data_IF_537137492788
#
_entry.id   IF_537137492788
#
_cell.length_a   1.000
_cell.length_b   1.000
_cell.length_c   1.000
_cell.angle_alpha   90.00
_cell.angle_beta   90.00
_cell.angle_gamma   90.00
#
_symmetry.space_group_name_H-M   'P 1'
#
loop_
_entity.id
_entity.type
_entity.pdbx_description
1 polymer ?
#
# COMPACT_ATOMS: atom_id res chain seq x y z
N UNK A 1 104.53 -45.51 -18.31
CA UNK A 1 103.26 -45.38 -17.20
C UNK A 1 103.17 -45.11 -16.30
N UNK A 2 102.36 -44.10 -15.34
CA UNK A 2 101.25 -43.56 -14.90
C UNK A 2 101.97 -42.28 -14.54
N UNK A 3 101.15 -41.32 -14.93
CA UNK A 3 100.61 -39.79 -14.38
C UNK A 3 100.47 -39.30 -13.44
N UNK A 4 100.67 -38.39 -12.60
CA UNK A 4 100.43 -37.69 -11.91
C UNK A 4 99.13 -37.14 -11.97
N UNK A 5 98.48 -36.76 -10.86
CA UNK A 5 97.18 -36.17 -10.15
C UNK A 5 97.48 -34.96 -9.98
N UNK A 6 97.54 -33.54 -10.01
CA UNK A 6 97.59 -33.00 -9.41
C UNK A 6 96.61 -31.68 -10.07
N UNK A 7 95.80 -31.22 -8.57
CA UNK A 7 94.60 -30.54 -8.81
C UNK A 7 94.39 -28.84 -8.72
N UNK A 8 94.74 -28.55 -9.96
CA UNK A 8 95.19 -27.16 -10.65
C UNK A 8 94.34 -26.99 -11.52
N UNK A 9 93.16 -27.59 -12.06
CA UNK A 9 92.77 -26.73 -13.17
C UNK A 9 91.35 -26.65 -13.00
N UNK A 10 91.37 -25.23 -12.19
CA UNK A 10 89.98 -24.64 -12.13
C UNK A 10 90.75 -22.94 -12.63
N UNK A 11 91.37 -22.34 -13.67
CA UNK A 11 91.41 -21.60 -13.71
C UNK A 11 91.02 -21.04 -15.39
N UNK A 12 89.46 -20.97 -15.99
CA UNK A 12 89.40 -20.98 -17.67
C UNK A 12 89.92 -19.64 -17.74
N UNK A 13 90.83 -19.60 -19.13
CA UNK A 13 90.69 -18.91 -20.02
C UNK A 13 91.72 -17.43 -20.06
N UNK A 14 93.00 -17.48 -20.20
CA UNK A 14 94.15 -16.68 -19.89
C UNK A 14 94.28 -15.15 -21.01
N UNK A 15 93.10 -14.86 -21.46
CA UNK A 15 92.93 -14.33 -22.75
C UNK A 15 92.53 -12.86 -22.52
N UNK A 16 92.85 -12.25 -21.36
CA UNK A 16 92.27 -10.75 -21.36
C UNK A 16 92.42 -10.39 -19.96
N UNK A 17 94.15 -9.90 -20.34
CA UNK A 17 95.00 -9.10 -19.29
C UNK A 17 94.29 -7.98 -19.59
N UNK A 18 93.91 -7.08 -18.47
CA UNK A 18 94.41 -5.93 -18.24
C UNK A 18 95.61 -5.74 -17.47
N UNK A 19 96.80 -6.05 -17.90
CA UNK A 19 98.04 -5.21 -17.20
C UNK A 19 98.02 -3.84 -17.04
N UNK A 20 98.42 -3.82 -16.02
CA UNK A 20 99.09 -1.90 -16.19
C UNK A 20 99.70 -1.55 -17.42
N UNK A 21 99.04 -0.47 -17.89
CA UNK A 21 100.11 0.28 -19.55
C UNK A 21 101.80 0.14 -19.15
N UNK A 22 102.37 -0.96 -19.63
CA UNK A 22 103.63 -1.30 -19.58
C UNK A 22 103.94 0.20 -19.52
N UNK A 23 104.81 0.72 -18.75
CA UNK A 23 105.96 1.80 -18.75
C UNK A 23 105.02 3.24 -17.91
N UNK A 24 103.82 3.37 -17.10
CA UNK A 24 103.43 3.74 -16.62
C UNK A 24 104.77 4.65 -15.24
N UNK A 25 104.85 5.58 -15.28
CA UNK A 25 105.77 6.16 -14.32
C UNK A 25 105.19 5.68 -12.92
N UNK A 26 105.86 5.50 -11.49
CA UNK A 26 104.87 4.86 -10.64
C UNK A 26 103.67 5.65 -10.11
N UNK A 27 104.45 7.26 -10.06
CA UNK A 27 103.21 7.87 -9.61
C UNK A 27 102.12 7.58 -10.21
N UNK A 28 101.86 7.30 -11.60
CA UNK A 28 100.35 7.35 -12.03
C UNK A 28 99.57 5.73 -11.95
N UNK A 29 100.31 4.66 -11.41
CA UNK A 29 100.00 3.53 -10.72
C UNK A 29 99.72 3.83 -10.07
N UNK A 30 99.87 4.54 -9.27
CA UNK A 30 99.57 4.91 -7.81
C UNK A 30 97.95 5.73 -8.11
N UNK A 31 98.08 6.70 -8.90
CA UNK A 31 96.84 7.43 -9.15
C UNK A 31 95.72 6.72 -9.94
N UNK A 32 96.15 5.30 -10.38
CA UNK A 32 95.31 4.47 -10.99
C UNK A 32 94.64 3.49 -9.98
N UNK A 33 95.64 3.30 -8.78
CA UNK A 33 95.05 2.26 -7.69
C UNK A 33 94.58 3.24 -6.71
N UNK A 34 94.36 4.47 -7.01
CA UNK A 34 93.26 5.65 -5.93
C UNK A 34 92.56 5.83 -6.65
N UNK A 35 92.45 5.92 -7.71
CA UNK A 35 90.75 5.91 -8.33
C UNK A 35 90.06 4.76 -7.99
N UNK A 36 91.12 3.69 -8.10
CA UNK A 36 90.18 2.41 -7.71
C UNK A 36 89.59 2.56 -5.70
N UNK A 37 90.43 2.92 -5.17
CA UNK A 37 90.33 3.34 -3.82
C UNK A 37 88.92 4.02 -3.69
N UNK A 38 88.85 4.96 -4.45
CA UNK A 38 87.76 6.11 -4.55
C UNK A 38 86.21 5.85 -4.78
N UNK A 39 86.50 5.01 -5.57
CA UNK A 39 84.30 4.43 -5.83
C UNK A 39 84.44 3.60 -4.78
N UNK A 40 83.63 4.86 -4.22
CA UNK A 40 82.34 4.11 -3.09
C UNK A 40 81.51 3.19 -3.76
N UNK A 41 81.51 2.54 -4.43
CA UNK A 41 80.72 1.18 -5.17
C UNK A 41 79.57 0.73 -4.39
N UNK A 42 79.51 0.78 -2.91
CA UNK A 42 78.66 0.65 -2.18
C UNK A 42 78.06 1.44 -1.28
N UNK A 43 78.54 2.54 -1.42
CA UNK A 43 78.63 3.86 -0.46
C UNK A 43 77.12 4.26 -0.58
N UNK A 44 75.59 3.55 -1.43
CA UNK A 44 74.70 3.51 -1.65
C UNK A 44 73.76 2.57 -1.52
N UNK A 45 74.59 2.05 0.04
CA UNK A 45 73.81 0.99 0.96
C UNK A 45 72.40 2.08 1.97
N UNK A 46 71.59 2.04 0.69
CA UNK A 46 70.47 3.46 1.42
C UNK A 46 69.62 2.42 2.46
N UNK A 47 69.36 2.99 3.69
CA UNK A 47 68.37 2.49 4.62
C UNK A 47 67.51 2.07 4.39
N UNK A 48 67.02 0.63 4.62
CA UNK A 48 65.85 0.18 4.34
C UNK A 48 64.56 1.54 4.77
N UNK A 49 63.95 1.80 3.91
CA UNK A 49 62.34 2.68 4.46
C UNK A 49 61.49 2.23 5.32
N UNK A 50 61.21 1.25 5.59
CA UNK A 50 60.26 0.48 6.34
C UNK A 50 60.51 -0.51 7.46
N UNK A 51 61.76 -0.92 7.37
CA UNK A 51 62.26 -1.53 8.53
C UNK A 51 63.05 -0.87 9.41
N UNK A 52 63.11 -0.80 10.77
CA UNK A 52 63.28 -0.40 12.17
C UNK A 52 64.89 -0.72 12.02
N UNK A 53 66.13 0.23 12.46
CA UNK A 53 66.99 0.21 12.61
C UNK A 53 67.50 0.88 13.99
N UNK A 54 67.72 0.35 15.09
CA UNK A 54 67.81 1.00 16.19
C UNK A 54 69.52 1.02 15.97
N UNK A 55 70.64 1.19 15.52
CA UNK A 55 71.73 1.61 15.34
C UNK A 55 71.81 2.66 14.61
N UNK A 56 70.83 2.70 13.30
CA UNK A 56 70.97 4.40 13.32
C UNK A 56 70.10 4.98 13.77
N UNK A 57 69.45 4.84 14.39
CA UNK A 57 68.29 5.64 15.51
C UNK A 57 67.41 5.71 14.11
N UNK A 58 67.12 4.64 13.07
CA UNK A 58 65.94 4.99 11.85
C UNK A 58 64.97 4.31 12.39
N UNK A 59 63.71 5.03 13.05
CA UNK A 59 62.29 4.37 12.92
C UNK A 59 60.86 4.55 11.53
N UNK A 60 60.81 4.21 11.10
CA UNK A 60 59.91 4.77 10.07
C UNK A 60 58.74 4.54 9.80
N UNK A 61 58.04 5.80 9.06
CA UNK A 61 56.87 5.53 9.26
C UNK A 61 56.14 4.16 8.59
N UNK A 62 55.70 3.61 9.02
CA UNK A 62 54.84 2.00 8.78
C UNK A 62 53.58 2.59 8.30
N UNK A 63 53.45 2.21 6.59
CA UNK A 63 52.60 2.21 5.69
C UNK A 63 51.07 1.34 6.14
N UNK A 64 51.53 0.38 7.09
CA UNK A 64 50.83 -0.71 8.12
C UNK A 64 50.08 0.33 9.43
N UNK A 65 50.84 0.54 9.77
CA UNK A 65 50.76 0.98 11.45
C UNK A 65 49.80 2.26 11.41
N UNK A 66 50.14 3.19 10.19
CA UNK A 66 49.33 3.98 9.69
C UNK A 66 48.05 3.82 8.76
N UNK A 67 47.48 2.62 8.84
CA UNK A 67 46.12 2.16 8.12
C UNK A 67 45.59 1.39 9.34
N UNK A 68 46.54 0.94 9.88
CA UNK A 68 45.61 0.23 11.17
C UNK A 68 45.40 1.07 12.40
N UNK A 69 45.65 2.26 12.67
CA UNK A 69 45.84 3.55 13.23
C UNK A 69 44.00 3.82 12.94
N UNK A 70 44.14 4.05 11.20
CA UNK A 70 42.75 4.46 10.81
C UNK A 70 41.56 3.79 10.58
N UNK A 71 42.31 2.51 10.83
CA UNK A 71 40.93 1.18 11.20
C UNK A 71 40.19 1.20 12.31
N UNK A 72 41.14 1.40 13.60
CA UNK A 72 40.80 1.89 14.84
C UNK A 72 39.80 3.18 15.22
N UNK A 73 40.52 4.21 14.80
CA UNK A 73 39.89 5.52 14.84
C UNK A 73 38.55 5.07 14.51
N UNK A 74 38.40 4.62 13.29
CA UNK A 74 37.02 4.07 11.95
C UNK A 74 36.19 4.19 13.22
N UNK A 75 36.41 2.20 13.68
CA UNK A 75 35.78 1.28 14.50
C UNK A 75 34.98 2.42 15.48
N UNK A 76 36.53 3.22 16.48
CA UNK A 76 35.91 3.66 17.36
C UNK A 76 34.70 5.09 16.98
N UNK A 77 34.81 5.20 16.28
CA UNK A 77 34.02 6.31 15.93
C UNK A 77 32.74 5.94 15.33
N UNK A 78 32.51 5.20 15.00
CA UNK A 78 31.57 4.04 14.35
C UNK A 78 30.67 3.41 15.75
N UNK A 79 31.38 3.02 16.58
CA UNK A 79 30.86 2.25 17.76
C UNK A 79 30.66 0.48 17.18
N UNK A 80 31.38 0.26 16.33
CA UNK A 80 31.57 -1.11 16.02
C UNK A 80 31.87 -2.45 16.76
N UNK A 81 30.81 -3.29 16.63
CA UNK A 81 31.05 -4.34 17.82
C UNK A 81 31.27 -5.49 17.18
N UNK A 82 31.81 -6.64 18.31
CA UNK A 82 32.67 -7.85 17.81
C UNK A 82 31.29 -8.40 16.64
N UNK A 83 30.64 -8.51 17.01
CA UNK A 83 29.08 -9.12 15.98
C UNK A 83 28.37 -8.14 15.12
N UNK A 84 29.35 -7.02 14.75
CA UNK A 84 29.03 -6.68 13.24
C UNK A 84 30.30 -7.20 12.40
N UNK A 85 29.55 -7.52 11.32
CA UNK A 85 30.11 -8.25 10.34
C UNK A 85 31.32 -7.10 9.47
N UNK A 86 31.26 -5.83 9.36
CA UNK A 86 32.21 -5.01 8.86
C UNK A 86 33.57 -4.79 10.16
N UNK A 87 32.86 -5.20 11.25
CA UNK A 87 33.99 -5.27 12.52
C UNK A 87 35.01 -6.28 12.17
N UNK A 88 34.35 -7.44 12.09
CA UNK A 88 35.09 -8.46 11.68
C UNK A 88 36.23 -8.56 10.48
N UNK A 89 35.48 -7.80 9.41
CA UNK A 89 35.83 -7.88 8.16
C UNK A 89 37.20 -6.58 8.50
N UNK A 90 36.89 -6.05 9.31
CA UNK A 90 38.09 -4.53 9.22
C UNK A 90 39.32 -5.20 10.45
N UNK A 91 39.19 -5.87 11.41
CA UNK A 91 40.00 -6.85 12.33
C UNK A 91 41.03 -7.70 11.62
N UNK A 92 40.29 -8.77 10.58
CA UNK A 92 40.69 -9.34 9.84
C UNK A 92 41.95 -8.59 8.77
N UNK A 93 41.30 -7.15 8.15
CA UNK A 93 42.26 -7.05 7.59
C UNK A 93 43.62 -6.20 8.24
N UNK A 94 43.42 -5.30 9.33
CA UNK A 94 44.43 -5.48 11.03
C UNK A 94 45.39 -6.10 10.53
N UNK A 95 44.46 -8.00 11.10
CA UNK A 95 45.63 -8.58 11.09
C UNK A 95 46.21 -8.84 10.15
N UNK A 96 46.27 -8.74 8.91
CA UNK A 96 46.74 -9.23 8.18
C UNK A 96 48.04 -8.00 7.69
N UNK A 97 47.80 -6.72 8.06
CA UNK A 97 48.59 -5.48 7.90
C UNK A 97 49.99 -6.01 9.10
N UNK A 98 49.53 -6.98 10.43
CA UNK A 98 50.65 -6.98 11.23
C UNK A 98 51.49 -7.84 10.50
N UNK A 99 50.63 -9.51 10.22
CA UNK A 99 51.48 -10.18 9.39
C UNK A 99 52.12 -9.64 8.13
N UNK A 100 51.59 -8.94 7.31
CA UNK A 100 52.53 -8.15 6.20
C UNK A 100 53.71 -7.64 6.54
N UNK A 101 53.92 -6.95 7.86
CA UNK A 101 54.82 -5.89 8.33
C UNK A 101 55.92 -6.94 8.80
N UNK A 102 55.45 -7.85 9.28
CA UNK A 102 56.16 -8.71 10.03
C UNK A 102 57.31 -9.78 9.00
N UNK A 103 56.39 -10.15 8.32
CA UNK A 103 57.07 -11.10 7.02
C UNK A 103 58.08 -10.08 5.59
N UNK A 104 57.13 -8.96 6.09
CA UNK A 104 58.45 -7.85 5.24
C UNK A 104 60.03 -7.57 5.61
N UNK A 105 59.86 -7.13 7.19
CA UNK A 105 61.00 -6.97 8.15
C UNK A 105 61.61 -8.49 7.94
N UNK A 106 61.51 -9.49 8.10
CA UNK A 106 61.45 -10.63 8.28
C UNK A 106 63.10 -11.39 6.54
N UNK A 107 61.67 -10.76 5.69
CA UNK A 107 62.42 -10.73 4.14
C UNK A 107 63.59 -9.99 4.17
N UNK A 108 63.63 -8.72 4.85
CA UNK A 108 64.57 -7.76 4.40
C UNK A 108 65.63 -7.83 5.26
N UNK A 109 65.43 -8.16 6.43
CA UNK A 109 66.96 -9.01 7.25
C UNK A 109 67.31 -9.85 6.53
N UNK A 110 66.66 -10.54 5.85
CA UNK A 110 67.37 -11.80 5.15
C UNK A 110 68.89 -11.06 4.35
N UNK A 111 67.75 -10.32 3.22
CA UNK A 111 69.03 -9.22 2.61
C UNK A 111 69.38 -8.52 2.91
N UNK A 112 69.43 -8.00 4.26
CA UNK A 112 70.77 -7.12 5.22
C UNK A 112 71.68 -7.71 5.54
N UNK A 113 71.47 -9.12 5.70
CA UNK A 113 72.57 -9.88 5.96
C UNK A 113 73.46 -10.08 5.42
N UNK A 114 72.97 -10.78 4.19
CA UNK A 114 73.58 -11.19 3.16
C UNK A 114 74.29 -9.58 2.44
N UNK A 115 74.18 -8.47 2.44
CA UNK A 115 74.54 -7.53 1.92
C UNK A 115 75.79 -7.34 2.81
N UNK A 116 75.61 -7.36 4.37
CA UNK A 116 76.49 -6.80 5.33
C UNK A 116 78.20 -7.84 5.02
N UNK A 117 77.24 -9.03 4.55
CA UNK A 117 78.37 -10.18 4.60
C UNK A 117 79.16 -9.68 3.31
N UNK A 118 78.78 -9.27 2.22
CA UNK A 118 78.90 -9.00 0.77
C UNK A 118 80.11 -7.40 1.34
N UNK A 119 79.67 -6.49 2.11
CA UNK A 119 80.23 -5.18 2.48
C UNK A 119 81.49 -5.69 3.73
N UNK A 120 81.35 -6.54 3.97
CA UNK A 120 82.63 -7.05 5.16
C UNK A 120 83.39 -7.71 4.32
N UNK A 121 82.95 -8.61 2.90
CA UNK A 121 83.76 -9.06 2.67
C UNK A 121 84.59 -8.13 1.35
N UNK A 122 84.13 -7.41 1.03
CA UNK A 122 84.39 -6.00 0.08
C UNK A 122 85.79 -5.10 0.91
N UNK A 123 85.30 -4.98 2.64
CA UNK A 123 86.17 -3.93 3.06
C UNK A 123 87.96 -4.93 3.40
N UNK A 124 87.37 -6.24 3.72
CA UNK A 124 88.28 -6.95 3.55
C UNK A 124 89.19 -7.46 2.39
N UNK A 125 88.70 -7.23 1.45
CA UNK A 125 89.03 -6.77 -0.22
C UNK A 125 90.03 -5.59 -0.28
N UNK A 126 89.45 -4.33 0.66
CA UNK A 126 90.29 -3.24 0.77
C UNK A 126 91.45 -2.97 1.36
N UNK A 127 90.81 -3.79 2.35
CA UNK A 127 92.71 -3.67 3.74
C UNK A 127 93.53 -4.78 3.70
N UNK A 128 93.43 -5.76 2.64
CA UNK A 128 94.49 -6.41 1.96
C UNK A 128 95.63 -5.76 1.39
N UNK A 129 96.73 -5.24 2.41
CA UNK A 129 98.01 -4.33 2.07
C UNK A 129 99.16 -5.33 0.61
N UNK A 130 99.06 -4.74 -0.39
CA UNK A 130 99.81 -5.21 -1.36
C UNK A 130 101.27 -5.19 -0.46
N UNK A 131 101.59 -6.72 -0.56
CA UNK A 131 103.01 -7.21 -0.17
C UNK A 131 103.69 -7.59 -1.82
N UNK A 132 104.76 -7.29 -1.43
CA UNK A 132 105.80 -7.60 -2.28
C UNK A 132 106.15 -9.23 -2.99
N UNK A 133 105.78 -9.73 -2.08
CA UNK A 133 105.99 -11.23 -1.88
C UNK A 133 103.71 -12.11 -1.58
N UNK A 134 103.17 -11.28 -1.96
CA UNK A 134 101.80 -11.48 -2.69
C UNK A 134 101.65 -11.68 -3.94
N UNK A 135 101.14 -12.37 -4.18
CA UNK A 135 100.85 -12.78 -5.76
C UNK A 135 99.83 -12.20 -6.20
N UNK A 136 98.63 -10.93 -5.41
CA UNK A 136 97.91 -10.86 -5.52
C UNK A 136 98.43 -9.22 -6.56
N UNK A 137 97.73 -9.35 -7.86
CA UNK A 137 97.61 -7.90 -8.59
C UNK A 137 96.92 -7.14 -8.33
N UNK A 138 97.08 -5.71 -8.82
CA UNK A 138 95.79 -4.81 -8.08
C UNK A 138 94.99 -5.08 -8.85
N UNK A 139 95.18 -5.84 -10.00
CA UNK A 139 94.12 -6.59 -11.31
C UNK A 139 93.26 -7.38 -10.54
N UNK A 140 93.77 -7.94 -10.05
CA UNK A 140 93.05 -9.52 -9.23
C UNK A 140 92.37 -8.60 -7.73
N UNK A 141 92.43 -7.87 -7.43
CA UNK A 141 92.11 -6.98 -6.19
C UNK A 141 90.58 -6.88 -7.03
N UNK A 142 90.53 -5.34 -7.87
CA UNK A 142 89.65 -5.39 -8.93
C UNK A 142 88.70 -6.43 -8.88
N UNK A 143 89.11 -7.52 -9.66
CA UNK A 143 88.55 -8.73 -10.41
C UNK A 143 87.56 -9.02 -9.26
N UNK A 144 88.37 -9.26 -8.00
CA UNK A 144 87.45 -9.35 -6.60
C UNK A 144 86.35 -8.51 -5.86
N UNK A 145 86.84 -7.79 -6.38
CA UNK A 145 86.05 -6.31 -6.36
C UNK A 145 84.62 -6.33 -6.81
N UNK A 146 84.69 -6.38 -8.57
CA UNK A 146 83.73 -6.36 -9.33
C UNK A 146 82.51 -7.95 -9.05
N UNK A 147 83.05 -8.67 -8.99
CA UNK A 147 82.39 -9.79 -8.55
C UNK A 147 81.76 -10.03 -7.23
N UNK A 148 82.00 -8.95 -6.35
CA UNK A 148 81.84 -8.90 -5.22
C UNK A 148 80.40 -7.49 -5.34
N UNK A 149 80.37 -6.94 -5.90
CA UNK A 149 79.60 -5.98 -6.45
C UNK A 149 78.43 -6.76 -7.58
N UNK A 150 78.90 -7.73 -8.29
CA UNK A 150 77.69 -8.23 -9.13
C UNK A 150 77.29 -9.36 -8.48
N UNK A 151 77.63 -9.66 -7.13
CA UNK A 151 77.02 -10.76 -6.31
C UNK A 151 76.20 -9.59 -5.17
N UNK A 152 76.46 -8.54 -5.04
CA UNK A 152 75.59 -7.27 -4.48
C UNK A 152 74.10 -6.95 -5.35
N UNK A 153 74.81 -6.79 -6.32
CA UNK A 153 73.56 -6.32 -7.01
C UNK A 153 71.79 -6.80 -7.16
N UNK A 154 72.04 -8.27 -7.66
CA UNK A 154 71.18 -8.98 -7.17
C UNK A 154 70.37 -8.82 -5.77
N UNK A 155 71.03 -8.52 -4.81
CA UNK A 155 70.17 -8.57 -3.36
C UNK A 155 69.71 -7.22 -3.44
N UNK A 156 70.41 -5.73 -3.92
CA UNK A 156 69.61 -4.63 -3.85
C UNK A 156 68.37 -4.53 -4.83
N UNK A 157 68.44 -5.54 -5.90
CA UNK A 157 67.22 -5.59 -6.51
C UNK A 157 66.21 -6.38 -6.09
N UNK A 158 66.88 -7.12 -5.29
CA UNK A 158 65.68 -7.94 -4.65
C UNK A 158 64.98 -7.52 -3.30
N UNK A 159 65.53 -5.87 -2.86
CA UNK A 159 65.15 -5.21 -1.60
C UNK A 159 63.96 -4.60 -2.49
N UNK A 160 64.25 -4.02 -3.70
CA UNK A 160 63.56 -3.22 -4.29
C UNK A 160 62.38 -3.69 -4.44
N UNK A 161 62.22 -4.56 -5.09
CA UNK A 161 60.99 -5.98 -5.59
C UNK A 161 60.07 -5.75 -3.98
N UNK A 162 61.20 -6.62 -3.02
CA UNK A 162 60.12 -6.65 -1.78
C UNK A 162 59.30 -5.06 -1.12
N UNK A 163 59.81 -4.09 -1.15
CA UNK A 163 59.51 -2.69 -1.30
C UNK A 163 58.08 -2.63 -2.01
N UNK A 164 58.31 -2.58 -3.31
CA UNK A 164 57.13 -2.82 -4.15
C UNK A 164 56.13 -3.47 -3.77
N UNK A 165 56.63 -4.88 -3.31
CA UNK A 165 55.51 -5.70 -3.13
C UNK A 165 54.51 -5.61 -2.08
N UNK A 166 55.25 -5.04 -0.86
CA UNK A 166 55.00 -4.85 0.36
C UNK A 166 54.00 -3.43 -0.02
N UNK A 167 54.37 -2.30 -0.41
CA UNK A 167 53.44 -1.11 -0.55
C UNK A 167 52.03 -1.55 -1.45
N UNK A 168 52.42 -2.25 -2.60
CA UNK A 168 51.50 -3.20 -3.86
C UNK A 168 50.18 -3.68 -2.60
N UNK A 169 50.74 -4.83 -1.34
CA UNK A 169 50.02 -5.23 -0.53
C UNK A 169 49.15 -4.33 0.15
N UNK A 170 49.87 -2.76 0.62
CA UNK A 170 49.36 -2.11 1.84
C UNK A 170 48.05 -1.84 0.75
N UNK A 171 48.28 -1.35 -0.49
CA UNK A 171 47.79 -0.28 -1.48
C UNK A 171 45.71 -1.26 -1.41
N UNK A 172 46.25 -2.56 -1.87
CA UNK A 172 45.28 -3.38 -2.15
C UNK A 172 44.30 -3.37 -0.66
N UNK A 173 44.79 -3.96 0.31
CA UNK A 173 44.48 -3.68 1.74
C UNK A 173 43.49 -2.39 2.20
N UNK A 174 44.21 -1.14 2.15
CA UNK A 174 43.41 0.51 2.23
C UNK A 174 42.60 0.49 1.37
N UNK A 175 42.57 -0.30 -0.27
CA UNK A 175 40.66 -0.54 -1.13
C UNK A 175 40.11 -1.31 -0.29
N UNK A 176 40.44 -2.13 0.35
CA UNK A 176 39.34 -2.94 1.00
C UNK A 176 38.66 -2.66 2.31
N UNK A 177 39.96 -1.40 2.70
CA UNK A 177 39.05 -0.84 4.04
C UNK A 177 37.90 0.40 4.03
N UNK A 178 38.64 0.93 2.55
CA UNK A 178 37.73 1.80 1.82
C UNK A 178 36.39 1.26 1.46
N UNK A 179 36.23 0.12 1.02
CA UNK A 179 35.33 -0.21 0.81
C UNK A 179 34.39 -0.42 1.91
N UNK A 180 34.52 -1.06 2.43
CA UNK A 180 34.19 -1.63 4.11
C UNK A 180 33.49 -0.25 4.32
N UNK A 181 34.12 0.44 4.49
CA UNK A 181 34.14 2.13 5.12
C UNK A 181 32.61 2.67 4.65
N UNK A 182 32.90 2.54 2.50
CA UNK A 182 31.66 2.74 2.18
C UNK A 182 30.41 2.07 2.64
N UNK A 183 30.36 1.07 2.76
CA UNK A 183 29.10 -0.25 2.76
C UNK A 183 28.95 0.38 4.33
N UNK A 184 29.34 0.68 5.32
CA UNK A 184 29.42 1.14 6.64
C UNK A 184 28.40 2.57 6.53
N UNK A 185 28.79 3.60 5.93
CA UNK A 185 28.14 4.74 6.02
C UNK A 185 26.72 4.83 4.93
N UNK A 186 26.68 4.23 4.02
CA UNK A 186 25.84 3.74 2.87
C UNK A 186 24.35 3.05 4.02
N UNK A 187 25.13 1.61 4.73
CA UNK A 187 24.07 1.41 5.63
C UNK A 187 23.36 1.81 6.63
N UNK A 188 24.06 3.15 7.15
CA UNK A 188 24.05 3.94 8.12
C UNK A 188 23.03 4.91 7.04
N UNK A 189 23.13 5.51 6.47
CA UNK A 189 22.05 6.43 5.97
C UNK A 189 21.15 5.43 5.02
N UNK A 190 20.81 4.61 5.04
CA UNK A 190 19.64 4.08 4.74
C UNK A 190 18.90 3.52 5.89
N UNK A 191 19.64 3.77 6.73
CA UNK A 191 18.80 3.08 8.30
C UNK A 191 17.99 4.58 8.12
N UNK A 192 18.88 5.69 8.48
CA UNK A 192 18.83 7.20 8.70
C UNK A 192 17.47 7.46 7.76
N UNK A 193 17.49 7.60 6.80
CA UNK A 193 16.36 7.59 5.50
C UNK A 193 14.68 6.70 6.38
N UNK A 194 15.16 5.24 6.32
CA UNK A 194 13.95 4.54 6.77
C UNK A 194 13.51 4.93 7.93
N UNK A 195 14.37 5.86 9.27
CA UNK A 195 13.60 6.01 10.68
C UNK A 195 13.34 7.54 10.26
N UNK A 196 13.40 8.35 9.47
CA UNK A 196 12.99 9.48 9.06
C UNK A 196 11.32 9.40 8.36
N UNK A 197 11.24 7.83 7.49
CA UNK A 197 10.16 7.98 6.66
C UNK A 197 9.43 7.01 7.67
N UNK A 198 9.54 6.40 8.99
CA UNK A 198 8.78 5.29 9.71
C UNK A 198 7.24 6.43 10.41
N UNK A 199 7.31 7.48 10.89
CA UNK A 199 6.10 8.28 11.37
C UNK A 199 5.67 8.38 10.56
N UNK A 200 6.31 9.16 9.08
CA UNK A 200 5.23 9.35 8.26
C UNK A 200 4.23 8.50 7.57
N UNK A 201 4.95 7.07 7.56
CA UNK A 201 4.44 5.46 6.82
C UNK A 201 3.12 5.33 8.19
N UNK A 202 3.58 5.62 9.27
CA UNK A 202 2.82 5.15 10.45
C UNK A 202 1.41 6.14 10.58
N UNK A 203 1.73 7.46 9.99
CA UNK A 203 0.61 8.34 10.00
C UNK A 203 -0.14 8.02 8.55
N UNK A 204 0.33 8.00 8.02
CA UNK A 204 -0.62 7.47 6.54
C UNK A 204 -1.37 6.10 6.56
N UNK A 205 -0.78 5.14 7.21
CA UNK A 205 -1.82 4.09 7.47
C UNK A 205 -2.69 4.12 7.99
N UNK A 206 -2.57 5.15 9.62
CA UNK A 206 -3.49 5.70 10.18
C UNK A 206 -4.60 6.47 9.53
N UNK A 207 -4.86 7.34 8.48
CA UNK A 207 -5.33 8.17 7.74
C UNK A 207 -6.21 7.11 7.10
N UNK A 208 -5.22 5.88 6.53
CA UNK A 208 -5.98 5.07 5.37
C UNK A 208 -7.15 4.34 5.94
N UNK A 209 -6.60 3.66 7.28
CA UNK A 209 -7.72 3.33 7.98
C UNK A 209 -8.77 4.03 8.54
N UNK A 210 -8.77 5.33 8.99
CA UNK A 210 -9.69 5.99 8.92
C UNK A 210 -10.83 6.52 8.44
N UNK A 211 -9.69 6.67 7.13
CA UNK A 211 -10.94 6.55 5.75
C UNK A 211 -11.91 6.07 5.37
N UNK A 212 -11.38 4.76 5.56
CA UNK A 212 -11.97 3.45 5.09
C UNK A 212 -13.18 3.32 6.47
N UNK A 213 -13.10 3.60 7.32
CA UNK A 213 -13.79 3.44 8.69
C UNK A 213 -15.19 4.45 8.05
N UNK A 214 -15.09 5.84 7.88
CA UNK A 214 -15.42 7.01 7.20
C UNK A 214 -16.30 6.20 6.10
N UNK A 215 -15.10 5.84 5.22
CA UNK A 215 -16.63 5.47 3.78
C UNK A 215 -17.48 4.42 4.32
N UNK A 216 -17.07 3.31 5.18
CA UNK A 216 -18.16 2.36 5.88
C UNK A 216 -19.90 3.27 5.95
N UNK A 217 -19.37 4.09 7.26
CA UNK A 217 -19.80 5.04 7.95
C UNK A 217 -21.02 5.63 7.40
N UNK A 218 -20.37 6.60 5.68
CA UNK A 218 -21.05 6.91 4.52
C UNK A 218 -22.08 6.17 4.28
N UNK A 219 -21.55 5.01 3.70
CA UNK A 219 -22.30 3.94 3.02
C UNK A 219 -23.78 3.20 4.01
N UNK A 220 -23.42 3.41 4.76
CA UNK A 220 -24.86 3.09 5.98
C UNK A 220 -25.82 4.22 6.27
N UNK A 221 -25.01 5.41 5.99
CA UNK A 221 -26.06 6.79 6.48
C UNK A 221 -26.98 6.84 5.34
N UNK A 222 -25.99 6.56 3.79
CA UNK A 222 -26.98 6.28 2.54
C UNK A 222 -27.64 5.06 2.36
N UNK A 223 -27.55 3.90 3.01
CA UNK A 223 -28.49 2.96 3.10
C UNK A 223 -29.53 3.52 3.70
N UNK A 224 -29.68 4.06 4.86
CA UNK A 224 -30.55 4.63 6.53
C UNK A 224 -31.79 5.42 5.57
N UNK A 225 -30.94 6.86 4.92
CA UNK A 225 -31.76 7.55 3.91
C UNK A 225 -32.28 6.84 2.95
N UNK A 226 -32.03 6.11 2.45
CA UNK A 226 -32.36 5.43 1.48
C UNK A 226 -33.85 4.74 2.06
N UNK A 227 -33.97 3.91 3.47
CA UNK A 227 -34.89 3.30 3.45
C UNK A 227 -35.88 4.45 3.92
N UNK A 228 -35.73 5.57 4.78
CA UNK A 228 -36.60 6.29 5.08
C UNK A 228 -37.00 6.85 4.36
N UNK A 229 -36.65 7.59 2.71
CA UNK A 229 -37.10 7.94 1.79
C UNK A 229 -38.18 6.71 1.20
N UNK A 230 -37.84 5.18 1.06
CA UNK A 230 -38.82 4.87 0.76
C UNK A 230 -39.96 4.46 1.53
N UNK A 231 -40.35 4.41 3.27
CA UNK A 231 -41.34 4.31 3.88
C UNK A 231 -42.30 5.84 3.87
N UNK A 232 -41.49 7.15 3.73
CA UNK A 232 -42.14 8.47 3.38
C UNK A 232 -42.82 8.56 1.80
N UNK A 233 -42.08 7.53 0.57
CA UNK A 233 -43.38 7.68 -0.10
C UNK A 233 -44.49 6.14 -0.25
N UNK A 234 -43.99 5.42 0.76
CA UNK A 234 -45.23 4.73 1.01
C UNK A 234 -46.57 4.98 1.48
N UNK A 235 -45.84 5.97 2.59
CA UNK A 235 -46.54 6.41 3.71
C UNK A 235 -47.60 7.61 2.61
N UNK A 236 -46.55 8.49 2.38
CA UNK A 236 -47.57 9.34 1.73
C UNK A 236 -48.65 9.01 0.39
N UNK A 237 -48.39 7.68 -0.53
CA UNK A 237 -49.42 6.49 -1.23
C UNK A 237 -50.36 6.08 -0.61
N UNK A 238 -50.29 6.35 0.57
CA UNK A 238 -51.02 5.56 1.54
C UNK A 238 -52.38 6.68 1.86
N UNK A 239 -51.60 7.70 2.61
CA UNK A 239 -52.55 8.86 2.61
C UNK A 239 -53.47 9.08 1.33
N UNK A 240 -52.51 9.40 -0.03
CA UNK A 240 -53.60 9.40 -0.95
C UNK A 240 -54.71 8.46 -1.27
N UNK A 241 -54.19 7.32 -1.18
CA UNK A 241 -55.17 6.44 -1.67
C UNK A 241 -56.18 6.59 -0.24
N UNK A 242 -56.12 6.90 0.69
CA UNK A 242 -57.34 7.04 1.95
C UNK A 242 -58.10 8.04 1.63
N UNK A 243 -57.43 9.77 1.12
CA UNK A 243 -58.46 10.44 0.40
C UNK A 243 -59.27 10.28 -0.36
N UNK A 244 -58.71 9.17 -1.50
CA UNK A 244 -59.35 8.61 -2.71
C UNK A 244 -60.67 8.36 -2.15
N UNK A 245 -60.59 7.07 -1.11
CA UNK A 245 -61.27 5.99 -0.81
C UNK A 245 -62.71 7.07 -0.20
N UNK A 246 -62.28 8.11 1.06
CA UNK A 246 -63.24 8.76 1.63
C UNK A 246 -64.10 9.78 0.81
N UNK A 247 -63.13 10.03 -0.46
CA UNK A 247 -64.12 10.78 -1.45
C UNK A 247 -64.91 10.51 -2.22
N UNK A 248 -64.83 9.17 -2.85
CA UNK A 248 -65.59 8.29 -3.17
C UNK A 248 -66.99 7.63 -2.33
N UNK A 249 -66.78 7.24 -0.76
CA UNK A 249 -67.80 7.42 0.07
C UNK A 249 -68.66 8.44 -0.34
N UNK A 250 -67.65 9.53 0.23
CA UNK A 250 -68.57 11.09 0.27
C UNK A 250 -69.13 11.40 -0.81
N UNK A 251 -69.22 11.11 -2.22
CA UNK A 251 -69.67 11.03 -2.76
C UNK A 251 -70.96 9.75 -3.29
N UNK A 252 -70.55 8.48 -2.77
CA UNK A 252 -71.42 7.40 -2.91
C UNK A 252 -72.98 8.01 -1.79
N UNK A 253 -72.14 8.42 -0.67
CA UNK A 253 -73.47 9.15 0.32
C UNK A 253 -74.20 10.10 0.07
N UNK A 254 -73.68 10.76 -0.74
CA UNK A 254 -74.78 12.38 -1.30
C UNK A 254 -75.41 11.41 -2.31
N UNK A 255 -74.72 10.65 -3.34
CA UNK A 255 -75.74 10.10 -4.30
C UNK A 255 -76.99 8.89 -4.19
N UNK A 256 -76.55 8.57 -2.75
CA UNK A 256 -77.53 7.87 -1.92
C UNK A 256 -78.67 8.65 -1.34
N UNK A 257 -78.15 9.73 -0.57
CA UNK A 257 -78.81 11.00 -0.09
C UNK A 257 -79.70 11.55 -0.92
N UNK A 258 -79.49 11.97 -2.24
CA UNK A 258 -80.06 12.40 -3.55
C UNK A 258 -81.30 11.22 -3.71
N UNK A 259 -81.34 10.10 -3.89
CA UNK A 259 -82.03 8.95 -4.31
C UNK A 259 -83.24 8.82 -3.49
N UNK A 260 -82.50 8.84 -2.35
CA UNK A 260 -83.70 9.03 -0.97
C UNK A 260 -84.77 10.48 -1.14
N UNK A 261 -84.58 11.34 -1.17
CA UNK A 261 -84.83 12.60 -1.61
C UNK A 261 -85.67 11.98 -2.86
N UNK A 262 -85.59 12.25 -3.86
CA UNK A 262 -85.92 11.48 -4.60
C UNK A 262 -87.35 10.69 -4.67
N UNK A 263 -87.43 9.44 -4.06
CA UNK A 263 -88.02 8.75 -3.58
C UNK A 263 -89.50 9.13 -2.52
N UNK A 264 -88.78 10.17 -1.49
CA UNK A 264 -89.50 11.20 -0.60
C UNK A 264 -90.50 11.86 -1.45
N UNK A 265 -89.94 12.53 -2.53
CA UNK A 265 -90.53 13.29 -3.27
C UNK A 265 -91.79 12.83 -4.01
N UNK A 266 -91.13 11.84 -4.50
CA UNK A 266 -92.39 10.49 -5.22
C UNK A 266 -93.91 10.03 -4.28
N UNK A 267 -93.11 9.74 -2.95
CA UNK A 267 -93.91 9.31 -2.06
C UNK A 267 -95.22 10.52 -2.21
N UNK A 268 -94.58 12.00 -1.85
CA UNK A 268 -95.33 12.89 -1.01
C UNK A 268 -96.22 13.10 -2.33
N UNK A 269 -95.64 12.95 -3.49
CA UNK A 269 -96.84 13.43 -5.02
C UNK A 269 -97.89 11.88 -5.11
N UNK A 270 -97.11 11.10 -4.81
CA UNK A 270 -98.64 9.94 -4.93
C UNK A 270 -99.77 9.92 -3.71
N UNK A 271 -99.07 10.36 -2.63
CA UNK A 271 -99.79 11.09 -1.37
C UNK A 271 -100.68 12.20 -1.57
N UNK A 272 -100.57 12.83 -2.52
CA UNK A 272 -101.34 14.14 -3.37
C UNK A 272 -102.31 13.57 -4.00
N UNK A 273 -101.96 12.36 -5.22
CA UNK A 273 -102.36 12.00 -6.08
C UNK A 273 -103.61 11.30 -5.28
N UNK A 274 -103.46 10.24 -4.63
CA UNK A 274 -104.44 9.32 -3.61
C UNK A 274 -105.53 10.32 -3.01
N UNK A 275 -105.06 11.12 -2.18
CA UNK A 275 -105.82 11.86 -1.67
C UNK A 275 -106.65 12.98 -2.90
N UNK A 276 -106.42 13.06 -3.69
CA UNK A 276 -107.20 14.11 -4.93
C UNK A 276 -108.14 12.59 -5.13
N UNK A 277 -107.38 11.61 -5.20
CA UNK A 277 -108.64 10.93 -5.85
C UNK A 277 -109.92 10.02 -4.78
N UNK A 278 -109.46 10.22 -3.32
CA UNK A 278 -110.16 9.63 -2.71
C UNK A 278 -111.21 11.35 -2.41
N UNK A 279 -111.20 12.29 -2.61
CA UNK A 279 -111.99 13.43 -2.20
C UNK A 279 -112.80 13.21 -3.36
N UNK A 280 -112.38 13.07 -4.34
CA UNK A 280 -113.44 12.64 -5.61
C UNK A 280 -114.20 11.42 -5.35
N UNK A 281 -114.10 10.75 -5.12
CA UNK A 281 -114.53 9.79 -4.45
C UNK A 281 -115.74 9.86 -3.54
N UNK A 282 -115.33 10.57 -2.73
CA UNK A 282 -115.96 10.88 -1.56
C UNK A 282 -117.58 12.37 -2.04
N UNK A 283 -117.19 12.89 -2.63
CA UNK A 283 -117.97 13.71 -3.80
C UNK A 283 -118.85 13.16 -4.35
N UNK A 284 -118.50 11.99 -5.22
CA UNK A 284 -119.48 10.81 -5.93
C UNK A 284 -120.03 10.27 -4.95
N UNK A 285 -119.53 9.51 -3.70
CA UNK A 285 -120.71 9.04 -2.77
C UNK A 285 -121.97 9.94 -2.06
N UNK A 286 -121.07 11.26 -1.74
CA UNK A 286 -121.84 12.63 -1.18
C UNK A 286 -123.32 12.62 -2.20
N UNK A 287 -122.94 12.78 -3.67
CA UNK A 287 -123.72 12.88 -4.55
C UNK A 287 -124.72 11.39 -4.72
N UNK A 288 -124.18 10.47 -4.71
CA UNK A 288 -124.84 9.60 -4.61
C UNK A 288 -125.74 9.33 -3.51
N UNK A 289 -125.57 9.24 -2.28
CA UNK A 289 -126.59 10.00 -1.48
C UNK A 289 -127.47 10.81 -1.35
N UNK A 290 -127.11 11.92 -2.19
CA UNK A 290 -127.73 13.11 -2.09
C UNK A 290 -129.08 12.65 -3.34
N UNK A 291 -128.74 12.02 -4.26
CA UNK A 291 -129.72 11.57 -5.09
C UNK A 291 -130.52 10.51 -5.16
N UNK A 292 -129.75 9.68 -4.07
CA UNK A 292 -130.62 8.53 -3.06
C UNK A 292 -132.29 9.30 -1.65
N UNK A 293 -131.38 10.53 -1.50
CA UNK A 293 -131.96 10.73 -0.26
C UNK A 293 -132.98 11.80 -0.93
N UNK A 294 -132.98 12.26 -2.48
CA UNK A 294 -133.46 12.95 -3.53
C UNK A 294 -134.71 11.87 -3.88
N UNK A 295 -134.80 10.74 -4.91
CA UNK A 295 -135.04 9.50 -4.70
C UNK A 295 -136.26 9.31 -3.87
N UNK A 296 -135.80 8.91 -2.74
CA UNK A 296 -136.89 8.59 -0.94
C UNK A 296 -137.92 9.94 -1.16
N UNK A 297 -137.89 11.32 -1.80
CA UNK A 297 -138.60 12.57 -1.41
C UNK A 297 -139.67 12.55 -2.70
N UNK A 298 -139.78 11.66 -3.88
CA UNK A 298 -140.04 11.99 -5.13
C UNK A 298 -139.67 12.54 -5.90
N UNK A 299 -138.78 13.22 -5.46
CA UNK A 299 -138.84 14.52 -6.29
C UNK A 299 -137.95 14.42 -7.98
N UNK A 300 -138.13 14.79 -8.71
CA UNK A 300 -137.64 14.56 -9.99
C UNK A 300 -137.42 15.31 -10.53
N UNK A 301 -136.07 15.16 -11.18
CA UNK A 301 -135.47 16.33 -11.93
C UNK A 301 -135.06 16.31 -12.83
N UNK A 302 -135.93 17.11 -14.01
CA UNK A 302 -135.44 17.19 -15.18
C UNK A 302 -134.32 18.12 -15.80
N UNK A 303 -133.38 18.03 -16.66
CA UNK A 303 -131.97 18.48 -16.83
C UNK A 303 -132.49 19.66 -17.97
N UNK A 304 -133.27 20.68 -17.58
CA UNK A 304 -133.45 21.61 -18.76
C UNK A 304 -132.46 22.90 -18.82
N UNK A 305 -131.84 23.24 -19.98
CA UNK A 305 -130.55 23.91 -20.36
C UNK A 305 -129.49 24.01 -19.39
N UNK A 306 -128.96 22.72 -19.13
CA UNK A 306 -127.47 22.13 -18.50
C UNK A 306 -127.72 23.06 -17.00
N UNK A 307 -128.87 22.99 -16.59
CA UNK A 307 -129.34 23.38 -15.12
C UNK A 307 -130.24 22.83 -14.38
N UNK A 308 -130.09 22.05 -13.46
CA UNK A 308 -131.47 21.08 -12.44
C UNK A 308 -132.42 21.86 -12.21
N UNK A 309 -133.52 21.60 -12.70
CA UNK A 309 -134.41 22.50 -11.85
C UNK A 309 -135.63 21.06 -11.32
N UNK A 310 -136.56 21.77 -10.38
CA UNK A 310 -137.22 21.22 -9.60
C UNK A 310 -138.43 20.90 -10.69
N UNK A 311 -139.16 19.96 -11.11
CA UNK A 311 -139.97 19.46 -11.56
C UNK A 311 -141.51 20.18 -10.74
N UNK A 312 -142.08 21.49 -11.06
CA UNK A 312 -143.09 21.75 -10.09
C UNK A 312 -144.30 20.65 -10.03
N UNK A 313 -144.88 20.23 -8.94
CA UNK A 313 -145.66 18.96 -8.66
C UNK A 313 -147.06 19.24 -9.53
N UNK A 314 -147.49 17.96 -10.37
CA UNK A 314 -148.49 17.76 -10.74
C UNK A 314 -148.85 16.28 -9.92
N UNK A 315 -149.90 17.06 -9.10
CA UNK A 315 -150.81 16.24 -7.79
C UNK A 315 -151.28 14.67 -9.01
N UNK A 316 -150.70 13.62 -8.87
CA UNK A 316 -151.46 12.39 -9.68
C UNK A 316 -152.57 12.33 -8.51
N UNK A 317 -153.75 11.79 -9.55
CA UNK A 317 -154.95 11.45 -9.20
C UNK A 317 -154.83 10.32 -8.19
N UNK A 318 -155.45 10.41 -7.43
CA UNK A 318 -155.86 8.77 -7.04
C UNK A 318 -157.18 8.08 -7.84
N UNK A 319 -156.88 6.93 -7.69
CA UNK A 319 -157.33 5.92 -8.81
C UNK A 319 -158.01 5.38 -7.59
N UNK A 320 -159.49 5.50 -7.85
CA UNK A 320 -160.85 4.63 -6.85
C UNK A 320 -160.77 3.81 -8.19
N UNK A 321 -161.02 2.62 -8.40
CA UNK A 321 -162.72 1.67 -7.75
C UNK A 321 -162.45 0.35 -7.97
N UNK A 322 -162.34 -0.13 -6.83
CA UNK A 322 -163.27 -1.74 -6.66
C UNK A 322 -163.91 -1.86 -8.10
N UNK A 323 -163.51 -3.44 -8.29
CA UNK A 323 -163.74 -3.82 -9.24
C UNK A 323 -163.46 -5.31 -8.71
N UNK A 324 -164.26 -6.36 -7.88
CA UNK A 324 -164.55 -7.51 -8.18
C UNK A 324 -163.88 -8.18 -6.64
N UNK A 325 -164.67 -7.97 -5.44
CA UNK A 325 -164.63 -9.14 -4.43
C UNK A 325 -165.68 -10.07 -4.96
N UNK A 326 -165.51 -10.98 -6.18
CA UNK A 326 -166.35 -12.16 -5.99
C UNK A 326 -165.79 -13.32 -6.96
N UNK A 327 -164.67 -13.68 -5.85
CA UNK A 327 -164.18 -15.39 -5.78
C UNK A 327 -163.54 -15.85 -5.20
N UNK A 328 -163.92 -16.29 -3.80
CA UNK A 328 -163.72 -16.99 -3.23
C UNK A 328 -162.37 -18.04 -2.78
N UNK A 329 -161.82 -17.51 -1.41
CA UNK A 329 -161.95 -18.25 -0.21
C UNK A 329 -162.69 -19.21 -0.33
N UNK A 330 -161.66 -20.77 -0.94
CA UNK A 330 -162.10 -21.87 -0.14
C UNK A 330 -161.21 -23.38 -1.34
N UNK A 331 -159.60 -23.47 -0.67
CA UNK A 331 -159.62 -24.57 -0.89
C UNK A 331 -157.75 -24.35 -0.54
N UNK A 332 -157.00 -24.74 0.59
CA UNK A 332 -157.24 -25.47 1.43
C UNK A 332 -156.64 -25.28 3.65
N UNK A 333 -157.17 -25.00 4.25
CA UNK A 333 -158.07 -26.16 4.77
C UNK A 333 -158.20 -26.55 6.24
N UNK A 334 -159.38 -27.19 6.99
CA UNK A 334 -159.35 -27.86 7.57
C UNK A 334 -159.08 -27.70 9.06
N UNK A 335 -159.91 -27.73 9.67
CA UNK A 335 -160.51 -27.87 11.43
C UNK A 335 -159.11 -27.91 12.29
N UNK A 336 -159.74 -27.20 13.14
CA UNK A 336 -160.30 -27.38 14.66
C UNK A 336 -161.67 -26.85 15.07
N UNK A 337 -162.54 -27.60 15.04
CA UNK A 337 -163.38 -28.37 15.73
C UNK A 337 -164.81 -27.86 16.92
N UNK A 338 -165.52 -28.12 17.12
CA UNK A 338 -166.59 -28.14 18.17
C UNK A 338 -166.21 -27.30 19.66
N UNK A 339 -167.87 -27.65 19.97
CA UNK A 339 -168.07 -27.23 21.10
C UNK A 339 -168.19 -25.47 21.42
N UNK A 340 -169.78 -25.23 21.82
CA UNK A 340 -171.18 -25.92 21.57
C UNK A 340 -171.60 -24.99 20.81
#
# INVERSE_FOLDING_TARGET
MEALYHPDSIFGDEETWYDAPVGLPAQHAQEYFDALEEQDVLGDLSENRYVHNPRTNHYPKLPTATLQNKITKFITAHHLTNDDAEYVQLSRVSNKLVDLQEDHEDEMRVQDRKINSLVEELSAVRTTRYEIENIYSGSDCKRKRDLIVAKATPCFRSKARLEEQYLGAVSVLAEQVQQIKGRVRSARDARRAQERWRPVLEQVRNIVEQNARLEGGVADLRAEVGRLRAHLRAHRNAVILERRRRDAAFHASQTYLARLNEGRDRERDLEVEVNQQARIMQQQANWIHELEARGMRNEVFDRQNGSWKMARATRKRRFNEDREEEEIKEERGVKRERLY
#
